data_IF_318436201487
#
_entry.id   IF_318436201487
#
_cell.length_a   1.000
_cell.length_b   1.000
_cell.length_c   1.000
_cell.angle_alpha   90.00
_cell.angle_beta   90.00
_cell.angle_gamma   90.00
#
_symmetry.space_group_name_H-M   'P 1'
#
loop_
_entity.id
_entity.type
_entity.pdbx_description
1 polymer ?
#
# COMPACT_ATOMS: atom_id res chain seq x y z
N UNK A 1 9.10 7.76 3.18
CA UNK A 1 7.92 7.86 2.34
C UNK A 1 7.22 9.37 2.95
N UNK A 2 7.45 9.77 3.83
CA UNK A 2 6.52 11.33 4.25
C UNK A 2 7.42 12.38 3.52
N UNK A 3 8.93 12.51 3.88
CA UNK A 3 9.82 13.20 3.06
C UNK A 3 9.76 13.82 1.86
N UNK A 4 9.30 12.66 0.73
CA UNK A 4 9.02 12.00 -0.31
C UNK A 4 7.92 12.62 -0.90
N UNK A 5 6.67 12.73 -0.17
CA UNK A 5 5.27 13.04 -0.47
C UNK A 5 5.44 14.88 -0.22
N UNK A 6 6.20 15.07 0.80
CA UNK A 6 6.30 16.45 0.61
C UNK A 6 6.92 17.68 -0.35
N UNK A 7 8.45 16.72 -0.55
CA UNK A 7 8.88 17.56 -1.38
C UNK A 7 8.58 17.02 -2.87
N UNK A 8 7.59 16.41 -2.87
CA UNK A 8 6.97 15.76 -4.52
C UNK A 8 6.23 17.16 -4.45
N UNK A 9 5.17 17.41 -3.70
CA UNK A 9 3.94 18.39 -3.81
C UNK A 9 4.45 19.86 -4.25
N UNK A 10 5.57 20.02 -3.24
CA UNK A 10 6.49 21.18 -3.09
C UNK A 10 7.23 21.99 -4.84
N UNK A 11 7.22 20.60 -5.81
CA UNK A 11 8.17 20.47 -6.85
C UNK A 11 6.92 20.07 -7.99
N UNK A 12 6.36 19.14 -7.91
CA UNK A 12 4.95 18.75 -8.45
C UNK A 12 3.91 18.59 -8.41
N UNK A 13 3.10 19.07 -9.81
CA UNK A 13 1.92 18.91 -9.60
C UNK A 13 1.34 17.52 -10.55
N UNK A 14 1.84 16.58 -10.80
CA UNK A 14 1.56 15.04 -11.54
C UNK A 14 1.14 14.52 -10.77
N UNK A 15 0.06 13.74 -11.02
CA UNK A 15 -0.54 12.56 -10.39
C UNK A 15 0.43 11.14 -10.63
N UNK A 16 0.64 10.81 -9.08
CA UNK A 16 1.43 9.37 -9.52
C UNK A 16 0.96 7.99 -8.62
N UNK A 17 1.29 6.55 -9.07
CA UNK A 17 0.86 5.58 -8.39
C UNK A 17 2.39 5.02 -7.59
N UNK A 18 1.86 4.38 -6.61
CA UNK A 18 2.87 3.51 -5.92
C UNK A 18 2.28 2.02 -5.57
N UNK A 19 3.77 1.50 -5.42
CA UNK A 19 3.84 -0.44 -5.04
C UNK A 19 3.96 -0.04 -3.81
N UNK A 20 3.47 -1.08 -2.74
CA UNK A 20 3.78 -0.56 -1.10
C UNK A 20 3.66 -2.26 -0.73
N UNK A 21 4.42 -2.78 0.27
CA UNK A 21 3.66 -3.81 1.13
C UNK A 21 2.85 -3.22 2.16
N UNK A 22 1.68 -4.48 2.59
CA UNK A 22 0.76 -3.90 3.73
C UNK A 22 0.88 -3.37 4.63
N UNK A 23 2.04 -3.67 5.46
CA UNK A 23 3.00 -3.45 6.81
C UNK A 23 3.67 -1.95 6.75
N UNK A 24 3.54 -1.84 5.47
CA UNK A 24 4.11 -0.38 5.83
C UNK A 24 2.45 0.73 5.65
N UNK A 25 1.32 0.39 5.58
CA UNK A 25 0.62 1.07 5.13
C UNK A 25 -0.44 1.43 6.47
N UNK A 26 -0.07 2.95 7.22
CA UNK A 26 -1.02 3.00 7.75
C UNK A 26 -1.78 4.55 7.75
N UNK A 27 -2.38 4.95 8.83
CA UNK A 27 -2.83 6.25 8.47
C UNK A 27 -2.71 7.75 8.10
N UNK A 28 -1.27 7.81 8.68
CA UNK A 28 -0.25 8.79 8.44
C UNK A 28 0.08 9.15 6.79
N UNK A 29 0.75 7.67 6.34
CA UNK A 29 1.48 7.29 5.25
C UNK A 29 0.11 7.49 4.38
N UNK A 30 -0.93 7.10 4.66
CA UNK A 30 -1.74 7.25 3.77
C UNK A 30 -2.73 8.81 3.17
N UNK A 31 -2.73 9.54 4.24
CA UNK A 31 -3.05 10.99 4.30
C UNK A 31 -1.86 11.58 3.65
N UNK A 32 -0.77 11.30 3.65
CA UNK A 32 0.45 12.48 2.88
C UNK A 32 0.24 11.47 1.29
N UNK A 33 0.10 10.16 1.28
CA UNK A 33 0.14 9.94 0.15
C UNK A 33 -1.08 10.79 -0.56
N UNK A 34 -2.23 10.56 -0.20
CA UNK A 34 -3.00 11.22 -0.87
C UNK A 34 -2.62 13.16 -1.43
N UNK A 35 -2.29 13.58 -0.50
CA UNK A 35 -1.94 14.99 -0.09
C UNK A 35 -1.10 15.47 -1.46
N UNK A 36 -0.08 14.55 -1.29
CA UNK A 36 1.05 14.73 -2.89
C UNK A 36 0.35 14.40 -4.30
N UNK A 37 -1.01 13.64 -4.73
CA UNK A 37 -1.26 13.39 -5.28
C UNK A 37 -1.20 11.87 -6.45
N UNK A 38 -0.84 11.04 -5.11
CA UNK A 38 -0.87 9.97 -5.73
C UNK A 38 -2.83 9.22 -5.64
N UNK A 39 -2.65 8.69 -6.85
CA UNK A 39 -4.04 8.41 -6.81
C UNK A 39 -4.38 6.76 -6.97
N UNK A 40 -3.10 5.73 -7.02
CA UNK A 40 -3.41 4.30 -6.54
C UNK A 40 -2.41 3.77 -6.18
N UNK A 41 -2.32 2.98 -4.82
CA UNK A 41 -1.59 1.90 -4.29
C UNK A 41 -2.13 0.95 -4.82
N UNK A 42 -0.70 0.03 -4.91
CA UNK A 42 -0.74 -1.40 -5.68
C UNK A 42 0.09 -1.96 -4.40
N UNK A 43 -0.66 -3.16 -3.85
CA UNK A 43 -0.49 -3.86 -2.38
C UNK A 43 -0.06 -5.48 -2.84
N UNK A 44 1.28 -5.84 -3.11
CA UNK A 44 1.46 -6.98 -2.67
C UNK A 44 0.99 -7.91 -1.97
N UNK A 45 -0.10 -8.74 -2.61
CA UNK A 45 -0.91 -9.60 -1.28
C UNK A 45 -0.29 -10.93 -1.34
N UNK A 46 -0.10 -11.44 -2.60
CA UNK A 46 0.70 -12.62 -3.27
C UNK A 46 -0.18 -13.66 -3.23
N UNK A 47 -0.67 -13.94 -1.57
CA UNK A 47 -1.60 -15.11 -1.59
C UNK A 47 -2.29 -15.10 -0.39
N UNK A 48 -2.89 -15.46 -0.46
CA UNK A 48 -4.73 -15.49 0.61
C UNK A 48 -4.30 -16.41 1.94
N UNK A 49 -3.19 -17.77 1.85
CA UNK A 49 -2.67 -18.53 2.75
C UNK A 49 -1.75 -17.76 3.40
N UNK A 50 -1.30 -17.63 4.70
CA UNK A 50 -0.73 -16.63 5.62
C UNK A 50 0.44 -17.80 5.57
N UNK A 51 0.15 -18.86 5.84
CA UNK A 51 1.66 -20.08 6.04
C UNK A 51 2.05 -19.99 4.40
N UNK A 52 1.78 -20.30 3.76
CA UNK A 52 2.11 -20.58 2.22
C UNK A 52 2.73 -19.82 1.67
N UNK A 53 2.38 -17.62 2.34
CA UNK A 53 3.43 -16.73 2.44
C UNK A 53 4.26 -16.45 3.29
N UNK A 54 4.30 -16.88 4.33
CA UNK A 54 5.55 -17.34 5.18
C UNK A 54 6.61 -18.41 5.24
N UNK A 55 6.02 -19.37 4.83
CA UNK A 55 6.80 -20.49 4.00
C UNK A 55 7.99 -20.58 2.96
N UNK A 56 6.99 -19.53 1.91
CA UNK A 56 7.92 -20.00 0.54
C UNK A 56 8.21 -18.59 -0.08
N UNK A 57 7.37 -17.50 0.23
CA UNK A 57 7.87 -16.27 0.01
C UNK A 57 8.12 -15.37 0.72
N UNK A 58 8.74 -15.99 2.05
CA UNK A 58 9.37 -15.04 2.95
C UNK A 58 8.94 -13.79 3.66
N UNK A 59 7.23 -13.89 3.43
CA UNK A 59 6.18 -13.11 3.66
C UNK A 59 5.48 -13.44 5.20
N UNK A 60 6.25 -12.85 5.98
CA UNK A 60 5.41 -12.90 7.52
C UNK A 60 4.24 -11.80 7.93
N UNK A 61 3.50 -11.72 7.50
CA UNK A 61 2.38 -10.92 7.82
C UNK A 61 0.62 -11.65 7.53
N UNK A 62 -0.17 -11.03 8.71
CA UNK A 62 -1.22 -12.13 8.88
C UNK A 62 -2.15 -11.42 7.45
N UNK A 63 -3.48 -12.14 7.18
CA UNK A 63 -4.25 -11.87 6.39
C UNK A 63 -5.25 -10.06 7.18
N UNK A 64 -5.11 -10.32 8.07
CA UNK A 64 -5.46 -8.91 8.85
C UNK A 64 -4.83 -7.30 8.85
N UNK A 65 -3.57 -7.96 8.32
CA UNK A 65 -2.58 -6.77 8.14
C UNK A 65 -3.15 -6.37 6.76
N UNK A 66 -3.31 -7.05 5.75
CA UNK A 66 -3.23 -7.03 4.98
C UNK A 66 -4.71 -6.29 4.67
N UNK A 67 -6.21 -6.76 5.31
CA UNK A 67 -7.00 -5.90 4.96
C UNK A 67 -7.37 -4.84 6.11
N UNK A 68 -6.53 -4.38 7.37
CA UNK A 68 -5.98 -3.12 7.46
C UNK A 68 -5.29 -2.20 6.64
N UNK A 69 -4.93 -3.02 5.72
CA UNK A 69 -3.87 -1.88 5.04
C UNK A 69 -4.96 -1.50 3.59
N UNK A 70 -5.59 -2.11 3.01
CA UNK A 70 -7.12 -1.79 2.26
C UNK A 70 -8.16 -1.13 3.07
N UNK A 71 -8.68 -1.17 4.04
CA UNK A 71 -9.58 -0.13 4.66
C UNK A 71 -9.01 1.02 5.08
N UNK A 72 -7.73 1.00 5.68
CA UNK A 72 -6.81 2.64 5.58
C UNK A 72 -7.06 3.55 4.31
N UNK A 73 -6.10 2.85 3.11
CA UNK A 73 -6.16 3.70 1.87
C UNK A 73 -7.74 3.64 1.17
N UNK A 74 -8.90 2.56 1.19
CA UNK A 74 -10.17 3.06 1.14
C UNK A 74 -10.86 4.37 1.57
N UNK A 75 -10.15 4.54 3.02
CA UNK A 75 -10.84 5.45 4.13
C UNK A 75 -10.10 6.96 3.87
N UNK A 76 -8.83 7.03 2.99
CA UNK A 76 -8.56 7.88 2.50
C UNK A 76 -9.07 8.34 1.05
N UNK A 77 -9.77 7.14 0.44
CA UNK A 77 -9.96 7.59 -0.70
C UNK A 77 -9.02 7.99 -2.15
N UNK A 78 -7.81 6.50 -1.62
CA UNK A 78 -7.39 5.97 -2.98
C UNK A 78 -7.58 5.02 -3.60
N UNK A 79 -7.63 4.71 -4.97
CA UNK A 79 -7.71 3.91 -5.33
C UNK A 79 -6.57 2.50 -4.84
N UNK A 80 -7.30 1.20 -4.89
CA UNK A 80 -6.53 0.09 -4.49
C UNK A 80 -6.64 -1.05 -5.25
N UNK A 81 -5.36 -1.54 -5.91
CA UNK A 81 -4.78 -2.65 -6.54
C UNK A 81 -4.23 -3.54 -5.71
N UNK A 82 -4.52 -5.38 -5.60
CA UNK A 82 -3.70 -6.17 -5.51
C UNK A 82 -3.07 -7.00 -5.86
N UNK A 83 -1.99 -7.34 -5.72
CA UNK A 83 -0.86 -8.56 -6.44
C UNK A 83 -1.00 -9.67 -5.94
N UNK A 84 -1.45 -10.91 -6.84
CA UNK A 84 -1.60 -12.25 -6.61
C UNK A 84 -1.13 -12.83 -7.28
N UNK A 85 -0.56 -13.97 -6.55
CA UNK A 85 0.29 -15.15 -7.13
C UNK A 85 -0.89 -16.21 -6.86
N UNK A 86 -1.06 -17.07 -8.00
CA UNK A 86 -1.19 -18.27 -8.01
C UNK A 86 -0.60 -19.24 -8.65
N UNK A 87 -0.55 -20.75 -7.65
CA UNK A 87 0.28 -21.56 -8.17
C UNK A 87 0.80 -22.13 -6.88
#
# INVERSE_FOLDING_TARGET
MLEFCKKYKQRFNIPFAVNSRPELINEEIAAALKNAGCFIVRIGVESGDEGFRGKYLNRRMSNDVIKRAFRILKAQGLAQVGFFIFG
#
